data_IF_670119130308
#
_entry.id   IF_670119130308
#
_cell.length_a   1.000
_cell.length_b   1.000
_cell.length_c   1.000
_cell.angle_alpha   90.00
_cell.angle_beta   90.00
_cell.angle_gamma   90.00
#
_symmetry.space_group_name_H-M   'P 1'
#
loop_
_entity.id
_entity.type
_entity.pdbx_description
1 polymer ?
#
# COMPACT_ATOMS: atom_id res chain seq x y z
N UNK A 1 -8.25 61.02 -47.93
CA UNK A 1 -7.75 61.49 -47.14
C UNK A 1 -6.85 60.60 -45.85
N UNK A 2 -5.49 60.55 -46.32
CA UNK A 2 -4.39 59.71 -45.70
C UNK A 2 -3.72 60.74 -44.84
N UNK A 3 -4.39 60.84 -43.29
CA UNK A 3 -3.92 62.03 -42.53
C UNK A 3 -2.84 61.06 -41.64
N UNK A 4 -1.53 61.09 -42.01
CA UNK A 4 -0.68 59.87 -40.65
C UNK A 4 -0.87 60.46 -39.21
N UNK A 5 -1.04 61.39 -38.77
CA UNK A 5 -1.75 61.73 -37.11
C UNK A 5 -2.82 60.35 -36.99
N UNK A 6 -3.97 60.28 -37.68
CA UNK A 6 -5.22 59.36 -37.41
C UNK A 6 -4.58 57.55 -37.19
N UNK A 7 -2.98 57.37 -37.80
CA UNK A 7 -3.07 55.94 -38.17
C UNK A 7 -2.20 55.66 -36.49
N UNK A 8 -1.66 56.66 -35.95
CA UNK A 8 -1.10 57.15 -34.38
C UNK A 8 -2.06 56.97 -33.48
N UNK A 9 -3.09 57.68 -33.78
CA UNK A 9 -4.42 57.52 -32.71
C UNK A 9 -4.80 56.30 -32.78
N UNK A 10 -5.16 55.61 -34.08
CA UNK A 10 -5.91 54.30 -34.14
C UNK A 10 -4.46 53.45 -33.31
N UNK A 11 -3.45 53.54 -33.56
CA UNK A 11 -2.30 52.45 -32.86
C UNK A 11 -2.26 52.49 -31.82
N UNK A 12 -2.62 53.42 -31.17
CA UNK A 12 -2.74 54.13 -29.45
C UNK A 12 -4.02 52.95 -28.90
N UNK A 13 -5.08 53.47 -29.77
CA UNK A 13 -6.42 52.97 -29.20
C UNK A 13 -6.25 51.27 -29.18
N UNK A 14 -5.78 50.57 -30.29
CA UNK A 14 -5.33 49.11 -29.85
C UNK A 14 -4.12 48.72 -29.14
N UNK A 15 -3.27 49.20 -29.03
CA UNK A 15 -2.54 49.18 -28.02
C UNK A 15 -3.27 48.97 -26.38
N UNK A 16 -3.97 49.82 -26.17
CA UNK A 16 -4.43 50.23 -25.27
C UNK A 16 -5.51 48.90 -24.90
N UNK A 17 -6.05 48.42 -26.21
CA UNK A 17 -6.66 47.65 -25.34
C UNK A 17 -6.36 45.86 -25.37
N UNK A 18 -5.21 46.01 -25.95
CA UNK A 18 -3.78 45.01 -25.76
C UNK A 18 -3.57 44.73 -24.05
N UNK A 19 -2.79 46.21 -24.00
CA UNK A 19 -2.27 46.13 -22.73
C UNK A 19 -3.61 45.75 -21.67
N UNK A 20 -4.45 46.12 -21.96
CA UNK A 20 -5.41 45.70 -20.65
C UNK A 20 -6.18 44.61 -20.71
N UNK A 21 -5.98 43.84 -22.24
CA UNK A 21 -6.34 42.22 -22.25
C UNK A 21 -4.72 41.41 -21.33
N UNK A 22 -3.48 41.87 -21.45
CA UNK A 22 -2.21 41.58 -20.82
C UNK A 22 -2.23 41.81 -19.33
N UNK A 23 -2.88 42.55 -18.86
CA UNK A 23 -3.22 42.92 -17.48
C UNK A 23 -3.78 42.57 -16.75
N UNK A 24 -5.00 42.16 -17.92
CA UNK A 24 -6.28 41.23 -16.82
C UNK A 24 -5.69 39.66 -17.07
N UNK A 25 -4.99 39.30 -17.71
CA UNK A 25 -4.40 37.64 -18.46
C UNK A 25 -3.71 37.77 -17.34
N UNK A 26 -2.49 38.50 -16.79
CA UNK A 26 -1.75 38.87 -15.35
C UNK A 26 -2.27 38.75 -13.95
N UNK A 27 -3.25 39.33 -14.14
CA UNK A 27 -4.38 39.39 -13.00
C UNK A 27 -4.74 37.88 -13.02
N UNK A 28 -5.90 36.96 -13.54
CA UNK A 28 -6.11 35.97 -14.13
C UNK A 28 -4.98 34.97 -13.08
N UNK A 29 -3.98 34.77 -13.88
CA UNK A 29 -2.75 34.20 -13.35
C UNK A 29 -2.11 34.39 -11.83
N UNK A 30 -2.02 35.44 -11.55
CA UNK A 30 -2.01 35.81 -10.07
C UNK A 30 -3.01 34.98 -9.44
N UNK A 31 -4.01 35.51 -9.47
CA UNK A 31 -4.92 35.43 -8.56
C UNK A 31 -5.05 33.79 -8.46
N UNK A 32 -5.17 32.98 -9.87
CA UNK A 32 -5.65 31.50 -9.51
C UNK A 32 -3.94 31.01 -8.80
N UNK A 33 -2.84 31.40 -9.14
CA UNK A 33 -1.70 30.69 -8.44
C UNK A 33 -1.71 31.27 -6.86
N UNK A 34 -2.31 32.27 -6.29
CA UNK A 34 -2.58 32.49 -5.02
C UNK A 34 -3.35 31.72 -4.16
N UNK A 35 -4.58 30.99 -5.24
CA UNK A 35 -5.82 30.40 -4.85
C UNK A 35 -4.81 28.92 -4.08
N UNK A 36 -4.19 28.81 -5.32
CA UNK A 36 -3.73 27.39 -5.47
C UNK A 36 -2.64 27.25 -4.12
N UNK A 37 -2.15 28.26 -3.81
CA UNK A 37 -1.02 28.67 -2.73
C UNK A 37 -1.69 28.46 -1.59
N UNK A 38 -3.19 29.29 -1.82
CA UNK A 38 -3.73 29.02 -0.46
C UNK A 38 -4.76 27.78 0.25
N UNK A 39 -4.22 26.61 -0.54
CA UNK A 39 -4.67 25.23 -0.78
C UNK A 39 -6.22 25.31 -1.54
N UNK A 40 -6.76 26.41 -2.59
CA UNK A 40 -8.35 26.38 -2.89
C UNK A 40 -8.16 25.74 -4.08
N UNK A 41 -9.08 24.87 -4.94
CA UNK A 41 -8.77 23.95 -5.97
C UNK A 41 -9.26 24.96 -6.99
N UNK A 42 -8.51 25.53 -8.10
CA UNK A 42 -8.88 26.23 -9.15
C UNK A 42 -8.93 25.76 -10.92
N UNK A 43 -10.49 25.66 -11.15
CA UNK A 43 -10.33 24.54 -12.67
C UNK A 43 -11.12 23.21 -12.38
N UNK A 44 -11.00 22.54 -13.27
CA UNK A 44 -12.23 21.32 -13.98
C UNK A 44 -12.18 20.29 -12.56
N UNK A 45 -13.23 20.25 -12.02
CA UNK A 45 -13.05 18.74 -10.98
C UNK A 45 -12.46 17.64 -11.00
N UNK A 46 -11.37 17.42 -10.92
CA UNK A 46 -10.80 15.38 -11.19
C UNK A 46 -12.12 14.78 -10.74
N UNK A 47 -12.40 13.34 -11.44
CA UNK A 47 -12.78 12.26 -11.20
C UNK A 47 -12.94 11.81 -9.56
N UNK A 48 -14.67 11.87 -9.32
CA UNK A 48 -14.58 11.77 -8.28
C UNK A 48 -14.76 12.68 -6.78
N UNK A 49 -14.73 13.86 -7.58
CA UNK A 49 -15.14 15.14 -7.06
C UNK A 49 -16.01 15.78 -7.71
N UNK A 50 -16.85 17.22 -7.18
CA UNK A 50 -17.28 17.91 -8.04
C UNK A 50 -17.07 19.69 -7.41
N UNK A 51 -17.09 20.52 -8.43
CA UNK A 51 -16.40 21.93 -7.90
C UNK A 51 -17.52 22.28 -6.98
N UNK A 52 -17.09 22.86 -5.69
CA UNK A 52 -18.11 23.34 -4.80
C UNK A 52 -17.41 25.01 -4.29
N UNK A 53 -18.05 25.62 -3.85
CA UNK A 53 -17.58 26.64 -2.97
C UNK A 53 -18.32 26.98 -1.55
N UNK A 54 -17.20 27.14 -0.81
CA UNK A 54 -17.20 27.43 0.47
C UNK A 54 -17.89 28.49 0.97
N UNK A 55 -17.98 28.74 2.25
CA UNK A 55 -18.92 29.63 3.31
C UNK A 55 -18.37 30.84 2.74
N UNK A 56 -17.07 30.92 2.35
CA UNK A 56 -16.49 32.27 2.34
C UNK A 56 -16.11 32.47 0.54
N UNK A 57 -17.43 31.94 -0.73
CA UNK A 57 -17.42 31.62 -1.86
C UNK A 57 -16.05 31.49 -2.43
N UNK A 58 -15.26 30.77 -1.82
CA UNK A 58 -13.74 30.36 -2.73
C UNK A 58 -14.11 28.94 -2.78
N UNK A 59 -13.65 28.57 -4.39
CA UNK A 59 -13.36 27.32 -5.38
C UNK A 59 -12.86 26.14 -4.31
N UNK A 60 -13.28 25.06 -3.98
CA UNK A 60 -12.76 23.98 -3.50
C UNK A 60 -13.63 22.67 -4.56
N UNK A 61 -13.22 21.31 -3.74
CA UNK A 61 -13.90 20.21 -3.94
C UNK A 61 -14.54 19.20 -3.06
N UNK A 62 -15.31 18.81 -3.28
CA UNK A 62 -16.59 18.10 -2.73
C UNK A 62 -16.74 16.84 -3.44
N UNK A 63 -16.46 15.32 -2.27
CA UNK A 63 -16.46 14.39 -2.92
C UNK A 63 -18.31 14.27 -3.29
N UNK A 64 -18.07 13.29 -5.03
CA UNK A 64 -19.45 12.59 -5.30
C UNK A 64 -19.48 11.83 -5.34
N UNK A 65 -20.99 10.63 -5.53
CA UNK A 65 -20.95 9.47 -6.02
C UNK A 65 -19.63 8.69 -6.52
N UNK A 66 -19.08 9.19 -7.52
CA UNK A 66 -18.02 8.34 -8.14
C UNK A 66 -16.61 8.65 -7.31
N UNK A 67 -16.68 8.83 -5.87
CA UNK A 67 -15.85 9.02 -4.98
C UNK A 67 -15.42 7.23 -4.46
N UNK A 68 -16.66 6.72 -4.55
CA UNK A 68 -16.59 5.40 -4.07
C UNK A 68 -15.76 4.59 -5.09
N UNK A 69 -15.82 4.89 -6.46
CA UNK A 69 -14.54 4.27 -7.50
C UNK A 69 -13.42 4.52 -7.42
N UNK A 70 -12.81 5.60 -7.00
CA UNK A 70 -11.73 6.06 -6.88
C UNK A 70 -11.22 5.42 -5.32
N UNK A 71 -11.77 5.43 -4.12
CA UNK A 71 -11.46 4.36 -3.23
C UNK A 71 -11.37 2.85 -3.15
N UNK A 72 -11.96 2.13 -4.10
CA UNK A 72 -12.07 1.05 -4.25
C UNK A 72 -10.50 1.04 -5.71
N UNK A 73 -10.40 1.95 -6.37
CA UNK A 73 -9.17 1.57 -7.33
C UNK A 73 -8.23 1.98 -6.47
N UNK A 74 -7.56 2.70 -5.63
CA UNK A 74 -6.73 2.85 -4.79
C UNK A 74 -6.06 1.87 -3.92
N UNK A 75 -7.71 1.38 -3.49
CA UNK A 75 -7.09 -0.12 -2.15
C UNK A 75 -6.77 -1.10 -2.95
N UNK A 76 -7.76 -1.80 -4.29
CA UNK A 76 -6.98 -2.52 -5.39
C UNK A 76 -5.96 -2.63 -5.73
N UNK A 77 -5.26 -1.49 -6.16
CA UNK A 77 -4.06 -0.78 -7.01
C UNK A 77 -2.99 -0.96 -5.33
N UNK A 78 -3.43 -0.65 -4.68
CA UNK A 78 -2.18 -0.98 -3.32
C UNK A 78 -2.10 -2.55 -3.09
N UNK A 79 -2.65 -3.15 -2.86
CA UNK A 79 -3.12 -4.80 -2.40
C UNK A 79 -1.93 -5.32 -3.96
N UNK A 80 -1.50 -4.05 -5.08
CA UNK A 80 -0.83 -5.13 -5.63
C UNK A 80 -1.02 -6.71 -6.52
N UNK A 81 -2.20 -7.17 -6.60
CA UNK A 81 -2.57 -8.26 -7.05
C UNK A 81 -2.52 -8.24 -8.51
N UNK A 82 -3.32 -7.87 -8.84
CA UNK A 82 -3.37 -7.58 -10.55
C UNK A 82 -2.88 -6.38 -11.26
N UNK A 83 -2.91 -6.67 -12.21
CA UNK A 83 -2.74 -5.18 -13.12
C UNK A 83 -3.92 -4.02 -12.99
N UNK A 84 -3.31 -3.24 -13.29
CA UNK A 84 -3.87 -1.83 -13.35
C UNK A 84 -4.94 -1.58 -14.38
N UNK A 85 -4.23 -2.77 -15.65
CA UNK A 85 -4.77 -1.91 -16.74
C UNK A 85 -6.12 -3.55 -16.07
N UNK A 86 -6.35 -4.61 -15.77
CA UNK A 86 -6.91 -5.25 -15.43
C UNK A 86 -8.15 -4.99 -14.11
N UNK A 87 -7.62 -3.80 -13.32
CA UNK A 87 -8.43 -3.08 -12.37
C UNK A 87 -9.35 -2.58 -13.27
N UNK A 88 -9.02 -1.64 -14.26
CA UNK A 88 -9.76 -0.53 -14.82
C UNK A 88 -10.82 -1.51 -15.07
N UNK A 89 -10.47 -2.49 -16.18
CA UNK A 89 -11.60 -2.96 -16.89
C UNK A 89 -12.76 -3.52 -16.03
N UNK A 90 -12.32 -4.21 -14.93
CA UNK A 90 -13.61 -4.46 -13.83
C UNK A 90 -14.02 -3.41 -13.14
N UNK A 91 -13.72 -1.72 -13.19
CA UNK A 91 -14.08 -0.67 -12.44
C UNK A 91 -15.10 -0.10 -13.83
N UNK A 92 -14.32 -0.42 -15.16
CA UNK A 92 -15.15 0.16 -16.24
C UNK A 92 -16.65 -0.61 -15.92
N UNK A 93 -16.47 -2.09 -16.13
CA UNK A 93 -17.79 -3.25 -16.12
C UNK A 93 -18.72 -2.40 -15.17
N UNK A 94 -17.90 -2.13 -13.71
CA UNK A 94 -19.40 -1.74 -12.92
C UNK A 94 -19.44 0.44 -12.96
N UNK A 95 -19.27 0.27 -14.14
CA UNK A 95 -19.74 1.80 -14.69
C UNK A 95 -18.45 3.17 -14.46
N UNK A 96 -17.52 2.65 -14.06
CA UNK A 96 -16.40 3.54 -14.24
C UNK A 96 -16.05 3.96 -15.60
N UNK A 97 -16.11 5.52 -15.63
CA UNK A 97 -15.90 5.74 -17.21
C UNK A 97 -14.34 6.12 -17.79
N UNK A 98 -13.13 5.82 -17.23
CA UNK A 98 -12.12 6.24 -17.29
C UNK A 98 -11.33 4.92 -18.38
N UNK A 99 -10.48 5.90 -19.03
CA UNK A 99 -9.49 5.22 -20.15
C UNK A 99 -8.79 5.09 -19.87
N UNK A 100 -7.88 4.03 -20.55
CA UNK A 100 -6.21 3.81 -19.33
C UNK A 100 -5.49 4.67 -19.63
N UNK A 101 -5.18 6.03 -20.04
CA UNK A 101 -4.27 6.92 -19.94
C UNK A 101 -4.90 7.78 -18.91
N UNK A 102 -6.41 7.93 -18.49
CA UNK A 102 -6.69 9.07 -17.30
C UNK A 102 -7.00 8.14 -16.03
N UNK A 103 -6.83 6.92 -16.32
CA UNK A 103 -6.87 5.91 -14.86
C UNK A 103 -5.12 6.03 -14.43
N UNK A 104 -4.42 6.25 -15.26
CA UNK A 104 -2.81 6.02 -14.48
C UNK A 104 -2.98 7.32 -13.86
N UNK A 105 -3.67 8.47 -14.71
CA UNK A 105 -3.27 9.81 -14.60
C UNK A 105 -4.13 10.40 -13.08
N UNK A 106 -5.21 9.84 -12.73
CA UNK A 106 -6.15 9.56 -11.93
C UNK A 106 -4.87 8.97 -10.79
N UNK A 107 -4.20 7.80 -10.84
CA UNK A 107 -3.44 7.27 -9.94
C UNK A 107 -2.60 7.90 -9.26
N UNK A 108 -1.80 8.79 -9.97
CA UNK A 108 -0.86 9.58 -9.30
C UNK A 108 -0.97 11.25 -9.12
N UNK A 109 -2.54 11.37 -9.11
CA UNK A 109 -2.49 13.14 -8.69
C UNK A 109 -2.69 13.08 -7.20
N UNK A 110 -1.72 13.63 -6.74
CA UNK A 110 -1.67 14.44 -5.42
C UNK A 110 -3.02 15.05 -4.84
N UNK A 111 -3.88 15.36 -5.47
CA UNK A 111 -5.31 15.63 -4.90
C UNK A 111 -6.21 14.67 -4.25
N UNK A 112 -6.05 13.38 -4.40
CA UNK A 112 -6.76 12.66 -3.64
C UNK A 112 -6.36 12.06 -2.37
N UNK A 113 -5.00 13.13 -1.95
CA UNK A 113 -4.94 12.81 -0.87
C UNK A 113 -4.92 13.75 0.53
N UNK A 114 -5.45 14.88 -0.28
CA UNK A 114 -5.61 16.55 0.03
C UNK A 114 -4.59 17.53 -0.63
N UNK A 115 -3.78 16.81 -1.35
CA UNK A 115 -3.12 18.38 -1.86
C UNK A 115 -2.68 18.88 -2.56
N UNK A 116 -2.41 19.90 -3.17
CA UNK A 116 -2.63 20.39 -4.52
C UNK A 116 -1.45 21.21 -5.05
N UNK A 117 -0.81 20.44 -6.25
CA UNK A 117 0.43 20.77 -6.83
C UNK A 117 0.69 22.38 -7.22
N UNK A 118 1.41 23.61 -7.09
CA UNK A 118 1.07 24.45 -7.22
C UNK A 118 2.45 24.37 -8.26
N UNK A 119 2.25 24.64 -9.64
CA UNK A 119 3.41 24.91 -10.86
C UNK A 119 4.05 25.76 -10.38
N UNK A 120 5.54 26.18 -10.75
CA UNK A 120 6.41 27.52 -10.81
C UNK A 120 5.99 28.71 -11.57
N UNK A 121 5.97 29.64 -11.02
CA UNK A 121 5.60 31.05 -11.00
C UNK A 121 6.77 32.19 -11.12
N UNK A 122 7.13 32.99 -11.77
CA UNK A 122 7.83 33.58 -11.38
C UNK A 122 9.27 33.10 -10.83
N UNK A 123 9.66 33.33 -9.85
CA UNK A 123 10.64 33.23 -9.44
C UNK A 123 10.81 32.12 -7.60
N UNK A 124 9.13 32.07 -7.89
CA UNK A 124 9.06 30.78 -6.64
C UNK A 124 8.88 29.28 -7.02
N UNK A 125 9.89 28.39 -6.95
CA UNK A 125 9.74 27.02 -7.19
C UNK A 125 8.70 26.36 -7.05
N UNK A 126 8.18 25.02 -7.75
CA UNK A 126 7.01 24.67 -7.64
C UNK A 126 7.28 24.06 -6.27
N UNK A 127 5.65 23.68 -5.75
CA UNK A 127 5.40 23.51 -4.49
C UNK A 127 3.75 22.62 -4.20
N UNK A 128 4.08 21.34 -3.31
CA UNK A 128 2.56 20.93 -3.07
C UNK A 128 2.57 21.41 -1.90
N UNK A 129 1.26 21.74 -1.76
CA UNK A 129 0.36 22.80 -0.48
C UNK A 129 -0.58 22.31 0.16
N UNK A 130 -1.16 22.02 1.52
CA UNK A 130 -2.11 21.01 1.62
C UNK A 130 -3.55 21.80 0.98
N UNK A 131 -4.28 21.08 0.66
CA UNK A 131 -5.81 21.44 0.16
C UNK A 131 -6.63 21.62 1.00
N UNK A 132 -7.56 22.43 0.93
CA UNK A 132 -8.94 22.93 1.72
C UNK A 132 -9.58 21.66 1.60
N UNK A 133 -9.80 20.86 0.90
CA UNK A 133 -11.05 20.05 0.32
C UNK A 133 -10.75 18.75 0.96
N UNK A 134 -11.67 17.59 1.14
CA UNK A 134 -11.66 16.18 2.00
C UNK A 134 -10.55 15.40 1.04
N UNK A 135 -9.71 14.59 1.60
CA UNK A 135 -8.47 13.71 1.07
C UNK A 135 -10.01 12.18 0.84
N UNK A 136 -9.50 11.87 -0.48
CA UNK A 136 -10.26 11.07 -0.45
C UNK A 136 -9.33 9.26 -0.29
N UNK A 137 -8.20 9.31 0.12
CA UNK A 137 -7.20 8.33 0.03
C UNK A 137 -6.33 8.91 1.02
N UNK A 138 -5.63 7.76 1.78
CA UNK A 138 -4.43 8.37 2.62
C UNK A 138 -3.63 8.49 1.90
N UNK A 139 -2.26 8.74 2.89
CA UNK A 139 -0.89 9.13 2.33
C UNK A 139 -0.18 7.87 2.36
N UNK A 140 -0.67 7.19 3.11
CA UNK A 140 -0.13 5.77 3.17
C UNK A 140 -0.25 4.56 2.09
N UNK A 141 -1.43 4.62 1.37
CA UNK A 141 -2.19 4.10 0.52
C UNK A 141 -1.70 4.70 -0.89
N UNK A 142 -1.36 6.00 -0.87
CA UNK A 142 -0.97 6.69 -2.08
C UNK A 142 0.14 6.40 -2.51
N UNK A 143 1.59 5.85 -1.56
CA UNK A 143 2.59 6.10 -1.53
C UNK A 143 2.75 4.85 -1.97
N UNK A 144 1.67 3.61 -1.17
CA UNK A 144 2.02 2.16 -1.87
C UNK A 144 1.42 2.13 -3.59
N UNK A 145 0.62 2.80 -3.93
CA UNK A 145 0.22 2.77 -5.29
C UNK A 145 1.43 3.47 -6.10
N UNK A 146 2.18 4.70 -5.80
CA UNK A 146 3.42 5.01 -6.21
C UNK A 146 4.62 3.89 -6.19
N UNK A 147 4.81 3.26 -5.08
CA UNK A 147 5.72 2.33 -5.76
C UNK A 147 5.69 1.20 -6.60
N UNK A 148 4.35 1.00 -6.62
CA UNK A 148 3.58 -0.02 -7.91
C UNK A 148 4.22 0.44 -9.19
N UNK A 149 4.34 2.29 -9.61
CA UNK A 149 4.74 2.73 -10.94
C UNK A 149 6.21 2.66 -10.47
N UNK A 150 6.91 2.99 -10.31
CA UNK A 150 8.37 3.14 -9.61
C UNK A 150 9.00 1.36 -9.90
N UNK A 151 7.87 0.39 -9.84
CA UNK A 151 8.85 -0.85 -10.70
C UNK A 151 8.75 -1.86 -9.32
N UNK A 152 8.51 -1.60 -8.16
CA UNK A 152 8.19 -2.10 -6.87
C UNK A 152 7.11 -3.39 -7.26
N UNK A 153 6.90 -3.74 -8.63
CA UNK A 153 5.70 -4.58 -8.58
C UNK A 153 5.73 -5.80 -8.19
N UNK A 154 4.84 -6.46 -7.31
CA UNK A 154 4.65 -7.78 -6.84
C UNK A 154 5.32 -8.84 -8.09
N UNK A 155 6.05 -9.59 -8.12
CA UNK A 155 6.00 -10.49 -9.08
C UNK A 155 4.48 -11.73 -9.48
N UNK A 156 4.02 -11.52 -8.10
CA UNK A 156 2.39 -12.35 -8.07
C UNK A 156 1.74 -11.66 -9.36
N UNK A 157 2.10 -10.67 -9.91
CA UNK A 157 1.03 -9.70 -10.66
C UNK A 157 0.65 -10.72 -12.21
N UNK A 158 -1.12 -10.61 -12.15
CA UNK A 158 -1.74 -11.27 -13.34
C UNK A 158 -1.26 -11.29 -14.90
N UNK A 159 -1.39 -11.15 -15.53
CA UNK A 159 -0.77 -10.57 -16.62
C UNK A 159 -2.29 -10.27 -17.51
N UNK A 160 -2.09 -9.49 -18.00
CA UNK A 160 -3.29 -8.79 -19.14
C UNK A 160 -4.02 -10.00 -19.45
N UNK A 161 -3.08 -11.15 -20.25
CA UNK A 161 -3.75 -12.29 -21.03
C UNK A 161 -2.96 -13.28 -20.16
N UNK A 162 -4.25 -13.97 -19.69
CA UNK A 162 -3.82 -15.19 -19.06
C UNK A 162 -3.37 -16.32 -20.01
N UNK A 163 -1.89 -17.31 -20.02
CA UNK A 163 -2.25 -18.60 -21.01
C UNK A 163 -1.84 -19.85 -19.85
N UNK A 164 -3.24 -20.10 -19.67
CA UNK A 164 -2.96 -21.13 -18.89
C UNK A 164 -1.80 -22.48 -18.65
N UNK A 165 -1.45 -22.56 -20.26
CA UNK A 165 -0.31 -23.47 -20.39
C UNK A 165 0.87 -23.44 -19.58
N UNK A 166 0.78 -21.96 -19.32
CA UNK A 166 2.38 -20.80 -19.08
C UNK A 166 1.97 -20.14 -17.25
N UNK A 167 1.84 -20.74 -16.61
CA UNK A 167 1.62 -19.94 -15.36
C UNK A 167 3.08 -19.43 -14.52
N UNK A 168 3.66 -19.96 -14.56
CA UNK A 168 5.15 -20.00 -14.39
C UNK A 168 5.69 -18.58 -15.47
N UNK A 169 5.03 -18.68 -16.83
CA UNK A 169 5.66 -16.92 -17.13
C UNK A 169 6.05 -15.87 -16.46
N UNK A 170 6.90 -15.23 -16.86
CA UNK A 170 7.69 -14.10 -16.42
C UNK A 170 8.09 -14.55 -14.92
N UNK A 171 8.07 -15.62 -14.24
CA UNK A 171 8.77 -16.04 -13.13
C UNK A 171 9.91 -16.40 -12.90
N UNK A 172 10.43 -16.85 -14.25
CA UNK A 172 11.31 -17.25 -14.85
C UNK A 172 12.53 -16.20 -15.46
N UNK A 173 13.69 -16.60 -15.56
CA UNK A 173 14.68 -15.73 -16.08
C UNK A 173 16.00 -17.73 -16.44
N UNK A 174 16.24 -17.15 -17.89
CA UNK A 174 17.44 -18.03 -18.24
C UNK A 174 18.71 -18.11 -17.54
N UNK A 175 19.16 -19.22 -16.82
CA UNK A 175 20.37 -18.82 -15.99
C UNK A 175 21.78 -19.13 -16.97
N UNK A 176 21.84 -19.05 -18.46
CA UNK A 176 22.65 -19.03 -19.02
C UNK A 176 23.01 -17.46 -19.76
N UNK A 177 22.00 -16.61 -19.71
CA UNK A 177 21.93 -15.41 -20.75
C UNK A 177 20.82 -14.08 -20.13
N UNK A 178 20.42 -14.73 -18.81
CA UNK A 178 19.20 -13.80 -17.82
C UNK A 178 18.47 -13.47 -18.41
N UNK A 179 18.25 -14.02 -20.07
CA UNK A 179 17.18 -13.56 -20.54
C UNK A 179 15.80 -14.26 -19.80
N UNK A 180 14.65 -13.36 -20.48
CA UNK A 180 13.09 -13.80 -19.58
C UNK A 180 12.93 -15.27 -20.69
N UNK A 181 12.54 -15.67 -19.84
CA UNK A 181 11.45 -17.38 -20.24
C UNK A 181 10.56 -16.97 -20.70
N UNK A 182 10.12 -17.69 -21.87
CA UNK A 182 8.66 -17.66 -22.19
C UNK A 182 7.94 -19.26 -22.69
N UNK A 183 6.74 -19.30 -23.31
CA UNK A 183 6.12 -20.30 -23.45
C UNK A 183 5.93 -20.45 -24.88
N UNK A 184 5.67 -21.68 -25.66
CA UNK A 184 5.58 -21.94 -27.19
C UNK A 184 4.61 -23.00 -27.06
N UNK A 185 3.80 -23.40 -27.48
CA UNK A 185 3.11 -25.04 -28.09
C UNK A 185 3.92 -25.65 -29.32
N UNK A 186 4.23 -26.55 -29.45
CA UNK A 186 4.63 -26.79 -30.85
C UNK A 186 3.72 -28.25 -31.18
N UNK A 187 2.94 -27.84 -32.51
CA UNK A 187 2.27 -29.19 -32.36
C UNK A 187 3.10 -30.56 -33.45
N UNK A 188 2.74 -31.42 -32.68
CA UNK A 188 3.27 -32.60 -33.22
C UNK A 188 2.12 -33.23 -34.15
N UNK A 189 2.54 -34.56 -34.53
CA UNK A 189 1.17 -34.92 -35.80
C UNK A 189 -0.02 -35.11 -34.77
N UNK A 190 -0.16 -35.84 -33.85
CA UNK A 190 -1.40 -36.15 -33.02
C UNK A 190 -1.69 -35.19 -31.92
N UNK A 191 -0.31 -34.50 -31.38
CA UNK A 191 -0.30 -33.84 -29.79
C UNK A 191 0.32 -32.68 -30.09
N UNK A 192 -0.23 -31.76 -28.92
CA UNK A 192 0.40 -30.42 -28.59
C UNK A 192 1.62 -30.70 -27.89
N UNK A 193 2.43 -30.44 -27.51
CA UNK A 193 3.91 -30.18 -26.82
C UNK A 193 4.09 -28.81 -26.50
N UNK A 194 3.65 -28.46 -24.82
CA UNK A 194 4.58 -27.04 -24.63
C UNK A 194 5.15 -26.53 -23.86
N UNK A 195 6.09 -25.64 -23.98
CA UNK A 195 7.72 -25.72 -23.57
C UNK A 195 7.80 -24.42 -22.76
N UNK A 196 8.68 -24.15 -21.93
CA UNK A 196 9.45 -23.30 -21.34
C UNK A 196 10.92 -23.10 -22.23
N UNK A 197 10.87 -21.55 -22.88
CA UNK A 197 12.19 -21.61 -23.51
C UNK A 197 12.86 -20.29 -23.39
N UNK A 198 14.17 -20.04 -23.29
CA UNK A 198 15.03 -18.70 -23.16
C UNK A 198 14.31 -17.94 -24.79
N UNK A 199 14.20 -16.30 -24.38
CA UNK A 199 13.67 -15.45 -25.66
C UNK A 199 14.38 -15.64 -26.43
N UNK A 200 16.21 -15.20 -26.08
CA UNK A 200 17.40 -14.54 -26.28
C UNK A 200 17.85 -15.61 -27.36
N UNK A 201 17.55 -16.64 -28.18
CA UNK A 201 18.07 -17.77 -28.53
C UNK A 201 18.84 -19.01 -28.20
N UNK A 202 18.92 -18.56 -26.60
CA UNK A 202 19.81 -19.20 -25.76
C UNK A 202 19.18 -20.94 -25.91
N UNK A 203 19.99 -21.94 -26.08
CA UNK A 203 19.26 -23.31 -25.85
C UNK A 203 18.69 -23.62 -24.74
N UNK A 204 18.27 -23.27 -23.58
CA UNK A 204 17.45 -23.71 -22.73
C UNK A 204 15.75 -23.31 -23.51
N UNK A 205 15.49 -25.07 -23.24
CA UNK A 205 14.27 -25.43 -23.50
C UNK A 205 13.27 -26.70 -22.60
N UNK A 206 12.74 -26.34 -21.86
CA UNK A 206 12.17 -27.39 -20.51
C UNK A 206 10.82 -27.99 -21.36
N UNK A 207 10.51 -29.15 -20.96
CA UNK A 207 8.74 -29.18 -20.60
C UNK A 207 8.05 -28.79 -19.75
N UNK A 208 6.88 -28.30 -20.23
CA UNK A 208 5.85 -27.52 -19.11
C UNK A 208 5.80 -28.77 -17.58
N UNK A 209 5.92 -29.82 -17.95
CA UNK A 209 5.61 -30.62 -17.19
C UNK A 209 6.78 -30.87 -16.09
N UNK A 210 7.60 -30.84 -17.14
CA UNK A 210 9.52 -30.76 -16.30
C UNK A 210 9.66 -30.00 -15.25
N UNK A 211 9.28 -28.63 -15.69
CA UNK A 211 9.77 -27.22 -15.57
C UNK A 211 8.73 -27.33 -13.74
N UNK A 212 7.52 -27.44 -13.94
CA UNK A 212 6.68 -27.53 -13.00
C UNK A 212 7.44 -28.70 -12.23
N UNK A 213 7.80 -29.91 -12.36
CA UNK A 213 8.22 -30.88 -11.38
C UNK A 213 9.68 -30.20 -10.82
N UNK A 214 10.54 -29.43 -11.23
CA UNK A 214 11.28 -28.74 -10.97
C UNK A 214 11.01 -27.74 -9.99
N UNK A 215 10.35 -27.23 -9.94
CA UNK A 215 9.40 -26.15 -9.70
C UNK A 215 8.84 -26.19 -8.19
N UNK A 216 7.86 -27.46 -8.07
CA UNK A 216 7.43 -27.89 -7.24
C UNK A 216 8.50 -29.01 -6.37
N UNK A 217 9.88 -29.65 -6.67
CA UNK A 217 11.00 -29.92 -5.92
C UNK A 217 11.40 -28.86 -5.34
N UNK A 218 11.74 -27.80 -5.77
CA UNK A 218 12.17 -26.61 -5.24
C UNK A 218 11.02 -26.03 -4.21
N UNK A 219 9.79 -25.86 -3.78
CA UNK A 219 9.34 -25.81 -2.99
C UNK A 219 8.99 -26.97 -2.07
N UNK A 220 9.21 -28.11 -2.22
CA UNK A 220 9.01 -29.22 -0.80
C UNK A 220 10.42 -28.95 -0.30
N UNK A 221 12.08 -28.17 -0.68
CA UNK A 221 12.64 -28.31 -0.15
C UNK A 221 12.45 -26.83 1.43
N UNK A 222 11.34 -25.97 0.67
CA UNK A 222 11.37 -24.60 1.46
C UNK A 222 9.82 -25.03 2.16
N UNK A 223 9.61 -25.98 2.34
CA UNK A 223 8.25 -26.46 3.25
C UNK A 223 8.91 -26.12 4.72
N UNK A 224 7.97 -26.30 5.81
CA UNK A 224 8.30 -25.98 7.18
C UNK A 224 7.77 -27.20 7.51
N UNK A 225 8.49 -28.02 8.74
CA UNK A 225 8.03 -29.23 9.28
C UNK A 225 7.04 -29.00 10.13
N UNK A 226 5.94 -29.68 11.11
CA UNK A 226 5.72 -29.90 11.82
C UNK A 226 5.66 -29.45 12.94
N UNK A 227 6.53 -29.78 13.33
CA UNK A 227 7.46 -29.26 14.45
C UNK A 227 7.46 -27.86 14.63
N UNK A 228 8.19 -27.06 13.51
CA UNK A 228 8.39 -25.48 13.26
C UNK A 228 6.80 -24.91 13.41
N UNK A 229 5.61 -25.01 12.38
CA UNK A 229 4.65 -24.73 12.64
C UNK A 229 3.83 -24.94 14.00
N UNK A 230 4.08 -25.99 14.51
CA UNK A 230 3.34 -26.03 16.36
C UNK A 230 4.39 -25.17 16.63
N UNK A 231 5.99 -24.48 16.92
CA UNK A 231 6.22 -23.84 17.42
C UNK A 231 5.72 -22.63 17.22
N UNK A 232 5.41 -22.29 15.76
CA UNK A 232 5.03 -20.99 15.69
C UNK A 232 3.73 -20.39 15.92
N UNK A 233 2.70 -21.41 15.90
CA UNK A 233 1.50 -21.34 16.41
C UNK A 233 1.89 -20.87 17.86
N UNK A 234 2.29 -21.84 18.89
CA UNK A 234 2.65 -21.14 20.27
C UNK A 234 2.98 -19.69 20.33
N UNK A 235 4.17 -19.63 19.82
CA UNK A 235 4.74 -18.20 19.61
C UNK A 235 3.78 -17.10 19.03
N UNK A 236 2.94 -17.21 18.15
CA UNK A 236 1.51 -16.61 17.92
C UNK A 236 0.52 -16.22 19.00
N UNK A 237 0.28 -17.78 19.39
CA UNK A 237 -0.68 -17.45 20.60
C UNK A 237 -0.01 -16.84 21.98
N UNK A 238 1.43 -16.88 22.33
CA UNK A 238 2.12 -16.10 23.17
C UNK A 238 1.62 -14.62 22.95
N UNK A 239 2.62 -14.45 21.61
CA UNK A 239 2.19 -12.88 21.59
C UNK A 239 0.98 -12.08 21.06
N UNK A 240 -0.04 -13.26 20.13
CA UNK A 240 -1.29 -12.70 20.50
C UNK A 240 -1.93 -12.45 21.78
N UNK A 241 -1.68 -13.26 22.63
CA UNK A 241 -2.25 -13.12 23.89
C UNK A 241 -1.73 -11.86 24.82
N UNK A 242 -0.54 -11.51 24.04
CA UNK A 242 0.25 -10.14 25.26
C UNK A 242 -0.68 -8.76 24.35
N UNK A 243 -0.56 -8.85 22.74
CA UNK A 243 -1.38 -7.68 22.01
C UNK A 243 -2.66 -7.91 22.02
N UNK A 244 -3.54 -8.54 22.53
CA UNK A 244 -4.68 -9.00 22.76
C UNK A 244 -5.40 -8.29 24.25
N UNK A 245 -3.98 -8.85 25.18
CA UNK A 245 -4.17 -8.01 26.87
C UNK A 245 -4.02 -6.63 26.73
N UNK A 246 -2.89 -6.12 26.31
CA UNK A 246 -2.73 -4.90 26.75
C UNK A 246 -3.77 -4.10 26.11
N UNK A 247 -4.46 -4.60 24.43
CA UNK A 247 -5.54 -3.85 24.19
C UNK A 247 -6.68 -4.24 24.46
N UNK A 248 -7.43 -5.43 25.13
CA UNK A 248 -8.50 -5.19 26.01
C UNK A 248 -7.83 -4.54 27.24
N UNK A 249 -7.05 -4.15 27.81
CA UNK A 249 -6.85 -3.12 29.14
C UNK A 249 -6.61 -1.95 28.12
N UNK A 250 -6.17 -1.10 27.17
CA UNK A 250 -6.22 0.21 26.34
C UNK A 250 -8.14 0.32 26.17
N UNK A 251 -8.79 -0.78 25.55
CA UNK A 251 -10.01 -0.71 25.26
C UNK A 251 -10.78 -0.23 26.63
N UNK A 252 -10.58 -0.90 27.44
CA UNK A 252 -10.83 -0.67 28.95
C UNK A 252 -10.77 0.49 29.66
N UNK A 253 -9.48 0.91 29.85
CA UNK A 253 -9.29 2.61 29.66
C UNK A 253 -9.96 3.84 29.21
N UNK A 254 -10.05 3.42 27.92
CA UNK A 254 -11.05 4.21 26.80
C UNK A 254 -12.24 4.46 27.41
N UNK A 255 -13.09 3.02 27.09
CA UNK A 255 -13.90 2.96 27.52
C UNK A 255 -14.31 3.91 28.85
N UNK A 256 -13.71 3.47 30.17
CA UNK A 256 -14.11 4.39 31.12
C UNK A 256 -13.61 5.60 31.20
N UNK A 257 -12.97 6.21 30.34
CA UNK A 257 -12.76 7.60 30.06
C UNK A 257 -13.68 8.19 29.19
N UNK A 258 -14.24 7.50 28.57
CA UNK A 258 -15.32 8.02 27.78
C UNK A 258 -16.89 8.22 28.60
N UNK A 259 -16.99 7.21 29.23
CA UNK A 259 -17.86 6.87 30.79
C UNK A 259 -17.91 8.01 31.46
N UNK A 260 -16.63 8.73 31.62
CA UNK A 260 -16.08 9.84 32.82
C UNK A 260 -16.60 10.98 32.05
N UNK A 261 -16.33 11.33 30.62
CA UNK A 261 -16.63 12.42 29.59
C UNK A 261 -18.21 12.59 29.65
N UNK A 262 -18.63 11.29 29.26
CA UNK A 262 -20.01 11.82 29.44
C UNK A 262 -20.89 11.85 30.84
N UNK A 263 -20.61 11.55 32.09
CA UNK A 263 -20.97 11.71 33.45
C UNK A 263 -20.21 13.71 33.82
N UNK A 264 -18.46 14.05 33.03
CA UNK A 264 -18.85 15.45 33.00
C UNK A 264 -19.88 15.95 32.62
N UNK A 265 -20.36 15.73 31.73
CA UNK A 265 -21.43 16.34 30.38
C UNK A 265 -22.57 16.60 31.07
N UNK A 266 -23.17 15.36 32.10
CA UNK A 266 -24.25 15.67 32.74
C UNK A 266 -24.35 16.31 33.72
N UNK A 267 -23.00 16.64 34.51
CA UNK A 267 -22.73 17.13 35.87
C UNK A 267 -22.77 18.98 35.01
N UNK A 268 -22.01 19.39 33.58
CA UNK A 268 -22.17 20.41 33.02
C UNK A 268 -23.82 21.08 32.66
N UNK A 269 -24.71 20.22 32.68
CA UNK A 269 -25.88 20.30 32.29
C UNK A 269 -26.47 21.19 33.66
N UNK A 270 -26.20 20.03 34.48
CA UNK A 270 -27.13 20.42 35.82
C UNK A 270 -26.56 21.59 36.82
N UNK A 271 -25.07 22.24 36.28
CA UNK A 271 -24.66 23.38 36.70
C UNK A 271 -24.87 24.42 36.45
N UNK A 272 -26.04 24.24 34.55
CA UNK A 272 -26.44 25.16 34.14
C UNK A 272 -28.10 25.64 34.51
N UNK A 273 -28.70 23.93 34.70
CA UNK A 273 -29.87 24.18 35.31
C UNK A 273 -30.28 24.89 36.87
N UNK A 274 -29.06 24.91 37.36
CA UNK A 274 -28.79 25.33 39.01
C UNK A 274 -28.66 27.08 38.48
N UNK A 275 -28.40 27.43 37.35
CA UNK A 275 -27.75 28.61 36.83
C UNK A 275 -26.23 28.93 37.55
N UNK A 276 -25.34 28.12 38.16
CA UNK A 276 -24.29 28.56 38.06
C UNK A 276 -23.12 28.74 37.39
N UNK A 277 -23.50 28.52 36.09
CA UNK A 277 -22.74 28.92 35.05
C UNK A 277 -23.59 29.83 33.76
N UNK A 278 -23.03 30.53 32.88
CA UNK A 278 -24.04 30.93 31.76
C UNK A 278 -24.03 30.17 30.49
N UNK A 279 -24.66 30.81 29.73
CA UNK A 279 -24.47 29.81 28.57
C UNK A 279 -23.73 29.92 27.35
N UNK A 280 -22.92 30.35 27.74
CA UNK A 280 -21.63 31.05 26.52
C UNK A 280 -20.15 30.22 27.18
N UNK A 281 -20.31 30.13 28.58
CA UNK A 281 -19.16 29.17 29.37
C UNK A 281 -19.63 27.38 29.47
N UNK A 282 -20.93 27.31 29.29
CA UNK A 282 -21.69 25.97 28.97
C UNK A 282 -21.19 25.57 28.29
N UNK A 283 -21.95 26.22 26.63
CA UNK A 283 -20.86 25.84 25.16
C UNK A 283 -19.70 25.60 25.23
N UNK A 284 -18.89 26.47 25.60
CA UNK A 284 -17.39 26.30 26.23
C UNK A 284 -16.93 24.82 26.58
N UNK A 285 -17.45 24.54 27.43
CA UNK A 285 -17.22 22.92 28.07
C UNK A 285 -18.11 22.33 27.17
N UNK A 286 -19.20 22.36 26.40
CA UNK A 286 -19.85 20.51 26.05
C UNK A 286 -19.22 20.63 24.62
N UNK A 287 -18.54 21.89 23.73
CA UNK A 287 -17.70 21.92 22.50
C UNK A 287 -16.06 21.17 23.17
N UNK A 288 -15.67 21.28 24.22
CA UNK A 288 -14.42 20.70 24.45
C UNK A 288 -14.31 19.12 25.03
N UNK A 289 -15.74 18.71 25.66
CA UNK A 289 -15.92 17.49 26.11
C UNK A 289 -16.76 17.01 24.63
N UNK A 290 -17.25 17.69 23.53
CA UNK A 290 -17.94 16.65 22.49
C UNK A 290 -16.18 16.24 21.47
N UNK A 291 -15.49 17.36 21.56
CA UNK A 291 -13.66 17.22 20.80
C UNK A 291 -13.32 16.02 21.18
N UNK A 292 -13.12 15.74 22.74
CA UNK A 292 -12.59 14.49 23.43
C UNK A 292 -13.22 13.31 23.30
N UNK A 293 -14.73 13.27 23.22
CA UNK A 293 -15.68 12.18 23.13
C UNK A 293 -15.80 11.49 21.64
N UNK A 294 -15.13 12.70 20.57
CA UNK A 294 -14.80 12.14 19.28
C UNK A 294 -13.55 11.51 19.13
N UNK A 295 -12.34 11.91 19.51
CA UNK A 295 -11.27 11.41 19.61
C UNK A 295 -11.46 9.94 20.43
N UNK A 296 -12.24 10.25 21.35
CA UNK A 296 -11.99 8.73 22.18
C UNK A 296 -12.73 7.80 21.42
N UNK A 297 -14.10 8.17 20.64
CA UNK A 297 -14.60 7.48 20.18
C UNK A 297 -14.28 6.60 18.74
N UNK A 298 -13.51 7.72 17.97
CA UNK A 298 -12.36 6.99 16.89
C UNK A 298 -11.76 6.04 17.48
N UNK A 299 -10.80 6.53 18.38
CA UNK A 299 -9.43 5.57 18.62
C UNK A 299 -10.28 4.00 19.36
N UNK A 300 -11.84 3.77 19.48
CA UNK A 300 -12.20 2.75 20.28
C UNK A 300 -12.62 2.08 19.05
N UNK A 301 -13.19 3.00 18.03
CA UNK A 301 -13.74 2.13 16.39
C UNK A 301 -12.39 1.32 16.09
N UNK A 302 -11.11 1.57 15.95
CA UNK A 302 -10.12 1.76 15.34
C UNK A 302 -9.54 0.55 16.32
N UNK A 303 -9.63 0.40 17.51
CA UNK A 303 -9.39 -0.97 18.61
C UNK A 303 -10.38 -1.89 18.89
N UNK A 304 -11.35 -1.40 18.21
CA UNK A 304 -12.52 -2.77 18.08
C UNK A 304 -12.58 -4.09 16.99
N UNK A 305 -12.06 -2.66 15.24
CA UNK A 305 -12.60 -3.79 14.19
C UNK A 305 -11.03 -4.21 13.91
N UNK A 306 -9.94 -4.11 14.79
CA UNK A 306 -9.01 -5.33 14.78
C UNK A 306 -9.05 -6.88 14.65
N UNK A 307 -10.42 -7.48 15.35
CA UNK A 307 -10.60 -8.38 16.40
C UNK A 307 -10.13 -9.90 15.64
N UNK A 308 -10.30 -9.93 14.01
CA UNK A 308 -10.09 -11.40 13.59
C UNK A 308 -10.10 -11.90 12.21
N UNK A 309 -9.24 -10.51 11.68
CA UNK A 309 -8.56 -11.05 10.52
C UNK A 309 -7.15 -12.49 10.63
N UNK A 310 -6.19 -11.26 11.49
CA UNK A 310 -4.74 -11.83 11.98
C UNK A 310 -4.63 -13.41 11.79
N UNK A 311 -5.66 -13.97 12.57
CA UNK A 311 -5.27 -15.46 13.57
C UNK A 311 -5.89 -16.38 11.87
N UNK A 312 -6.78 -16.04 11.39
CA UNK A 312 -6.86 -16.83 9.85
C UNK A 312 -5.82 -16.75 8.94
N UNK A 313 -5.56 -15.34 8.60
CA UNK A 313 -4.47 -15.55 7.98
C UNK A 313 -2.86 -16.07 8.15
N UNK A 314 -2.66 -15.83 9.46
CA UNK A 314 -1.70 -17.25 9.99
C UNK A 314 -1.66 -18.47 9.59
N UNK A 315 -2.96 -18.93 10.19
CA UNK A 315 -3.24 -20.58 10.41
C UNK A 315 -3.21 -20.70 8.99
N UNK A 316 -4.24 -20.37 7.72
CA UNK A 316 -3.89 -20.40 6.39
C UNK A 316 -2.75 -19.80 5.68
N UNK A 317 -1.71 -19.18 6.03
CA UNK A 317 -0.43 -19.09 5.58
C UNK A 317 1.02 -20.19 6.58
N UNK A 318 0.75 -20.53 7.84
CA UNK A 318 1.12 -22.11 7.79
C UNK A 318 0.58 -23.25 7.27
N UNK A 319 -0.22 -23.06 6.73
CA UNK A 319 -1.18 -24.14 6.21
C UNK A 319 -0.56 -24.26 4.59
N UNK A 320 -0.10 -23.26 4.55
CA UNK A 320 0.08 -23.15 3.30
C UNK A 320 1.78 -22.87 2.90
N UNK A 321 2.30 -22.78 4.05
CA UNK A 321 3.79 -23.19 3.61
C UNK A 321 4.17 -24.41 4.18
N UNK A 322 3.36 -25.41 4.88
CA UNK A 322 3.60 -26.80 5.39
C UNK A 322 3.23 -27.82 3.84
N UNK A 323 2.36 -27.58 2.86
CA UNK A 323 1.82 -28.23 1.89
C UNK A 323 2.21 -27.29 0.32
N UNK A 324 3.15 -26.63 0.47
CA UNK A 324 3.30 -26.10 -0.75
C UNK A 324 3.51 -26.47 -1.54
N UNK A 325 4.41 -27.71 -2.34
CA UNK A 325 4.35 -28.80 -3.53
C UNK A 325 2.85 -29.12 -3.59
N UNK A 326 2.19 -29.68 -3.06
CA UNK A 326 1.14 -30.49 -3.16
C UNK A 326 0.16 -29.09 -3.76
N UNK A 327 -0.10 -27.79 -2.61
CA UNK A 327 -1.02 -27.01 -3.27
C UNK A 327 -0.45 -26.28 -4.71
N UNK A 328 0.93 -25.91 -4.72
CA UNK A 328 1.72 -25.68 -6.04
C UNK A 328 0.83 -26.36 -7.26
N UNK A 329 1.43 -27.94 -7.05
CA UNK A 329 0.32 -28.78 -8.13
C UNK A 329 -0.45 -28.82 -8.73
N UNK A 330 -1.45 -28.94 -7.41
CA UNK A 330 -2.98 -28.96 -7.53
C UNK A 330 -3.79 -27.40 -7.96
N UNK A 331 -2.76 -26.92 -7.70
CA UNK A 331 -3.40 -25.09 -8.07
C UNK A 331 -3.89 -25.05 -9.61
N UNK A 332 -4.60 -24.09 -9.40
CA UNK A 332 -4.65 -23.27 -10.78
C UNK A 332 -3.69 -22.19 -11.42
N UNK A 333 -3.93 -21.86 -12.22
CA UNK A 333 -3.42 -21.05 -12.79
C UNK A 333 -2.66 -19.53 -12.23
N UNK A 334 -4.12 -18.93 -11.57
CA UNK A 334 -3.98 -17.34 -10.87
C UNK A 334 -3.42 -18.26 -9.27
N UNK A 335 -3.76 -19.11 -8.54
CA UNK A 335 -3.31 -19.23 -7.58
C UNK A 335 -1.62 -20.07 -7.67
N UNK A 336 -1.19 -20.45 -8.91
CA UNK A 336 0.58 -20.94 -8.82
C UNK A 336 1.20 -19.52 -9.16
N UNK A 337 0.73 -18.21 -9.34
CA UNK A 337 1.36 -17.11 -9.54
C UNK A 337 1.42 -16.39 -7.80
N UNK A 338 0.50 -16.61 -7.49
CA UNK A 338 0.07 -16.38 -5.91
C UNK A 338 1.24 -16.69 -4.99
N UNK A 339 1.36 -17.96 -4.99
CA UNK A 339 2.18 -18.73 -4.65
C UNK A 339 3.81 -18.35 -4.70
N UNK A 340 3.95 -18.61 -6.28
CA UNK A 340 5.42 -17.99 -6.49
C UNK A 340 5.56 -16.57 -5.88
N UNK A 341 4.70 -15.84 -6.25
CA UNK A 341 4.70 -14.51 -5.90
C UNK A 341 5.19 -14.13 -4.48
N UNK A 342 3.78 -15.06 -3.49
CA UNK A 342 4.44 -14.58 -1.77
C UNK A 342 5.74 -15.38 -1.63
N UNK A 343 6.42 -16.01 -1.82
CA UNK A 343 7.50 -16.82 -2.15
C UNK A 343 8.74 -16.18 -2.07
N UNK A 344 8.82 -15.97 -3.55
CA UNK A 344 10.39 -15.71 -4.10
C UNK A 344 10.33 -13.99 -4.37
N UNK A 345 10.87 -13.38 -4.13
CA UNK A 345 11.12 -11.75 -4.09
C UNK A 345 11.80 -11.19 -5.59
N UNK A 346 12.48 -11.94 -6.06
CA UNK A 346 13.11 -12.41 -7.38
C UNK A 346 12.53 -13.14 -8.52
N UNK A 347 13.00 -13.30 -9.10
CA UNK A 347 12.45 -14.40 -10.96
C UNK A 347 13.71 -15.63 -10.48
N UNK A 348 13.06 -17.03 -10.57
CA UNK A 348 13.66 -18.09 -10.49
C UNK A 348 15.08 -18.09 -11.59
N UNK A 349 15.93 -18.41 -11.48
CA UNK A 349 16.79 -19.06 -12.41
C UNK A 349 16.48 -20.41 -12.86
N UNK A 350 16.25 -20.51 -13.91
CA UNK A 350 16.07 -22.06 -15.04
C UNK A 350 16.40 -22.00 -16.16
N UNK A 351 17.60 -22.89 -15.61
CA UNK A 351 18.67 -23.76 -16.51
C UNK A 351 17.30 -25.34 -17.07
N UNK A 352 18.70 -25.89 -18.11
CA UNK A 352 17.66 -27.24 -18.61
C UNK A 352 18.08 -27.75 -17.77
N UNK A 353 18.79 -27.93 -16.52
CA UNK A 353 18.79 -28.89 -15.89
C UNK A 353 18.52 -28.95 -14.58
N UNK A 354 18.70 -27.59 -13.92
CA UNK A 354 18.59 -27.18 -12.90
C UNK A 354 17.21 -25.58 -12.87
N UNK A 355 17.00 -25.69 -11.66
CA UNK A 355 15.92 -24.83 -10.99
C UNK A 355 16.17 -23.55 -10.26
N UNK A 356 16.78 -22.62 -9.56
CA UNK A 356 17.37 -22.52 -8.54
C UNK A 356 16.62 -20.90 -8.34
N UNK A 357 16.40 -20.79 -6.68
CA UNK A 357 16.22 -19.72 -6.62
C UNK A 357 17.37 -18.64 -6.45
N UNK A 358 16.76 -16.82 -6.66
CA UNK A 358 17.94 -15.79 -6.60
C UNK A 358 17.50 -15.05 -5.26
N UNK A 359 16.38 -14.94 -4.95
CA UNK A 359 15.87 -14.72 -3.21
C UNK A 359 14.34 -15.17 -2.59
N UNK A 360 14.46 -15.15 -1.18
CA UNK A 360 13.33 -16.04 -1.21
C UNK A 360 12.99 -14.83 0.22
N UNK A 361 11.65 -14.87 0.01
CA UNK A 361 11.11 -13.46 1.30
C UNK A 361 11.85 -14.11 2.64
N UNK A 362 11.80 -13.24 3.37
CA UNK A 362 12.86 -13.14 5.04
C UNK A 362 12.32 -13.97 5.47
N UNK A 363 10.72 -13.98 5.78
CA UNK A 363 10.00 -14.79 6.60
C UNK A 363 9.88 -15.92 6.59
N UNK A 364 9.64 -16.22 5.13
CA UNK A 364 9.87 -17.90 4.48
C UNK A 364 11.35 -18.22 5.07
N UNK A 365 12.92 -17.51 4.61
CA UNK A 365 14.10 -17.71 5.41
C UNK A 365 14.27 -17.97 6.31
N UNK A 366 13.66 -17.23 7.44
CA UNK A 366 13.37 -17.78 8.35
C UNK A 366 13.34 -19.14 9.23
N UNK A 367 11.89 -19.25 8.59
CA UNK A 367 11.16 -20.51 9.46
C UNK A 367 11.62 -21.84 8.43
N UNK A 368 12.16 -21.52 7.67
CA UNK A 368 12.79 -22.93 6.81
C UNK A 368 14.64 -23.24 7.34
N UNK A 369 15.29 -22.07 7.95
CA UNK A 369 16.47 -22.01 8.29
C UNK A 369 16.80 -23.11 9.79
N UNK A 370 15.92 -23.41 9.98
CA UNK A 370 15.88 -24.46 11.24
C UNK A 370 15.48 -25.84 11.25
N UNK A 371 14.91 -26.45 10.01
CA UNK A 371 14.46 -27.43 9.59
C UNK A 371 15.53 -28.88 10.04
N UNK A 372 16.59 -28.23 9.36
CA UNK A 372 18.24 -29.34 9.14
C UNK A 372 18.65 -29.28 10.34
N UNK A 373 18.51 -28.40 11.63
CA UNK A 373 19.45 -28.04 12.84
C UNK A 373 18.32 -28.93 14.01
N UNK A 374 17.19 -29.21 13.91
CA UNK A 374 16.29 -29.36 14.91
C UNK A 374 16.02 -30.95 15.03
N UNK A 375 16.48 -31.83 13.78
CA UNK A 375 16.33 -32.93 13.63
C UNK A 375 16.66 -33.57 14.60
N UNK A 376 18.18 -32.98 14.93
CA UNK A 376 19.33 -33.73 15.93
C UNK A 376 19.75 -33.63 17.16
N UNK A 377 18.43 -32.47 18.15
CA UNK A 377 17.93 -32.42 19.36
C UNK A 377 16.79 -32.95 19.92
N UNK A 378 17.65 -34.19 20.41
CA UNK A 378 16.59 -34.91 21.49
C UNK A 378 15.79 -33.92 22.14
N UNK A 379 14.21 -34.41 22.42
CA UNK A 379 13.26 -33.66 22.97
C UNK A 379 13.91 -33.70 24.48
N UNK A 380 14.31 -32.48 24.84
CA UNK A 380 14.31 -31.76 26.34
C UNK A 380 13.09 -31.13 27.08
N UNK A 381 12.60 -31.25 27.72
CA UNK A 381 11.36 -30.69 28.10
C UNK A 381 11.46 -29.33 27.86
N UNK A 382 10.66 -28.53 27.61
CA UNK A 382 10.89 -26.90 27.60
C UNK A 382 10.72 -26.24 28.83
N UNK A 383 12.12 -25.57 28.82
CA UNK A 383 12.29 -25.24 30.40
C UNK A 383 11.74 -23.73 29.63
N UNK A 384 10.39 -23.22 30.84
CA UNK A 384 9.53 -22.57 30.86
C UNK A 384 10.40 -20.56 30.69
N UNK A 385 11.19 -20.44 30.75
CA UNK A 385 11.96 -19.34 30.85
C UNK A 385 13.24 -19.75 30.29
N UNK A 386 13.78 -19.66 28.80
CA UNK A 386 15.37 -19.08 28.46
C UNK A 386 15.22 -17.85 28.13
N UNK A 387 15.48 -16.91 28.62
CA UNK A 387 15.60 -15.47 28.26
C UNK A 387 16.86 -15.19 27.25
N UNK A 388 16.51 -15.01 25.93
CA UNK A 388 17.36 -15.02 24.84
C UNK A 388 16.83 -13.33 24.94
N UNK A 389 17.02 -12.39 25.74
CA UNK A 389 17.08 -11.04 25.83
C UNK A 389 18.29 -10.59 25.32
N UNK A 390 18.65 -10.07 23.93
CA UNK A 390 19.51 -9.82 23.21
C UNK A 390 19.66 -8.40 23.60
N UNK A 391 19.73 -8.13 25.14
CA UNK A 391 20.43 -6.80 25.50
C UNK A 391 21.40 -6.75 26.43
N UNK A 392 22.62 -7.12 25.94
CA UNK A 392 24.12 -6.93 26.51
C UNK A 392 24.70 -5.51 26.33
N UNK A 393 24.86 -4.39 27.51
CA UNK A 393 25.38 -4.12 26.92
C UNK A 393 26.90 -4.18 26.78
N UNK A 394 28.10 -3.91 25.94
CA UNK A 394 29.11 -4.14 25.41
C UNK A 394 30.37 -4.17 26.33
N UNK A 395 30.79 -5.75 26.13
CA UNK A 395 32.24 -5.69 27.36
C UNK A 395 33.44 -4.54 26.77
N UNK A 396 33.52 -3.77 27.83
CA UNK A 396 34.66 -2.64 28.17
C UNK A 396 36.05 -3.52 27.80
N UNK A 397 36.79 -3.07 26.27
CA UNK A 397 38.12 -3.67 26.54
C UNK A 397 38.90 -2.81 27.14
N UNK A 398 39.27 -3.00 28.26
CA UNK A 398 40.91 -2.78 28.41
C UNK A 398 41.47 -2.98 30.12
N UNK A 399 42.96 -3.16 30.18
CA UNK A 399 43.19 -3.12 31.54
C UNK A 399 44.10 -2.60 32.51
N UNK A 400 43.78 -3.23 33.67
CA UNK A 400 45.32 -2.55 34.33
C UNK A 400 45.64 -2.98 35.78
N UNK A 401 46.78 -3.54 36.01
CA UNK A 401 47.07 -4.16 37.88
C UNK A 401 47.02 -3.16 38.74
N UNK A 402 47.22 -3.39 40.28
CA UNK A 402 48.51 -3.30 40.96
C UNK A 402 48.29 -4.82 41.89
N UNK A 403 49.51 -4.80 42.32
CA UNK A 403 49.50 -6.03 43.63
C UNK A 403 49.39 -5.49 44.79
N UNK A 404 49.25 -6.24 46.00
CA UNK A 404 49.02 -6.13 46.99
C UNK A 404 48.93 -7.42 47.89
N UNK A 405 48.93 -8.77 48.06
CA UNK A 405 50.29 -8.21 49.39
C UNK A 405 49.79 -8.64 50.55
N UNK A 406 49.75 -9.96 51.29
CA UNK A 406 49.75 -10.55 52.36
C UNK A 406 50.08 -11.83 52.28
#
# INVERSE_FOLDING_TARGET
>A
MSNSDNKMVLSIYLTAGEVERDKISSRTISGTYQAKKEGYFTGKAPYGYDNFRDEFKKSTLKPNQFSFFVKKAFAEVAMNIESIETIRKKLKQEGMKLEKSAFSELLKNVIYIGKIKVPEFKKESAMVVNGKHEALVSIETFNKVQDVFKGKRWYGTKPAQKNLEFPMRDFLTCELCGGQITGSVSKGRTKKYAYYHCRNKCKTRVSVDDAHNKIGSLLFNLQINENIKELFSEILKDSDSQINGNRVTQLKSKTELQKSLKSKMEDAEDLLLSKDINKERFNSIIERINGQLNEVNNEIEILSASKDSIKNYVDSGLMLLSNLNIMFDNSDYDSKRIIAGSIFTEKLLFGNDNCRTTKVNEVVEVLTRNSKGSERLKTKKAVKNDSFSVNVPGAGVEPARFPTGV
#
